data_IF_791554296033
#
_entry.id   IF_791554296033
#
_cell.length_a   1.000
_cell.length_b   1.000
_cell.length_c   1.000
_cell.angle_alpha   90.00
_cell.angle_beta   90.00
_cell.angle_gamma   90.00
#
_symmetry.space_group_name_H-M   'P 1'
#
loop_
_entity.id
_entity.type
_entity.pdbx_description
1 polymer ?
#
# COMPACT_ATOMS: atom_id res chain seq x y z
N UNK A 1 -3.13 -0.70 8.40
CA UNK A 1 -3.11 0.80 9.07
C UNK A 1 -3.32 0.77 10.80
N UNK A 2 -2.71 1.23 11.69
CA UNK A 2 -2.94 1.61 13.26
C UNK A 2 -2.87 3.14 13.04
N UNK A 3 -4.46 3.49 13.60
CA UNK A 3 -4.13 5.17 12.88
C UNK A 3 -3.72 5.69 14.22
N UNK A 4 -2.96 6.79 14.16
CA UNK A 4 -2.18 7.69 14.78
C UNK A 4 -2.74 7.71 16.29
N UNK A 5 -3.95 8.01 16.51
CA UNK A 5 -4.35 7.95 17.51
C UNK A 5 -4.10 6.49 18.40
N UNK A 6 -4.14 5.72 18.32
CA UNK A 6 -3.37 4.36 18.46
C UNK A 6 -2.09 4.30 18.92
N UNK A 7 -1.36 4.85 18.37
CA UNK A 7 0.39 5.23 18.25
C UNK A 7 0.49 6.16 19.92
N UNK A 8 -0.27 7.65 19.55
CA UNK A 8 -0.44 8.35 21.03
C UNK A 8 -1.13 7.55 22.11
N UNK A 9 -1.89 6.43 22.04
CA UNK A 9 -2.45 5.94 23.58
C UNK A 9 -1.41 5.06 23.78
N UNK A 10 -0.92 3.89 23.11
CA UNK A 10 0.17 3.16 23.34
C UNK A 10 1.55 4.02 23.98
N UNK A 11 1.98 4.79 23.65
CA UNK A 11 2.91 6.26 24.00
C UNK A 11 2.74 6.86 25.37
N UNK A 12 1.37 6.65 25.99
CA UNK A 12 1.10 6.85 26.98
C UNK A 12 0.87 5.91 28.25
N UNK A 13 0.86 4.80 27.53
CA UNK A 13 0.53 3.49 28.51
C UNK A 13 1.48 3.03 29.19
N UNK A 14 1.70 3.33 30.86
CA UNK A 14 2.78 2.52 31.63
C UNK A 14 2.96 0.96 31.72
N UNK A 15 1.90 0.69 31.32
CA UNK A 15 1.48 -0.83 31.36
C UNK A 15 2.48 -1.80 30.34
N UNK A 16 2.73 -1.26 29.10
CA UNK A 16 3.45 -1.97 28.22
C UNK A 16 4.80 -0.57 27.58
N UNK A 17 5.84 -0.48 28.49
CA UNK A 17 6.71 0.61 28.67
C UNK A 17 8.17 0.16 27.34
N UNK A 18 7.93 -0.55 26.96
CA UNK A 18 9.03 -1.02 25.60
C UNK A 18 8.05 -0.49 24.49
N UNK A 19 6.62 -0.93 24.52
CA UNK A 19 5.83 -0.39 23.50
C UNK A 19 5.55 1.02 23.17
N UNK A 20 5.13 1.54 24.28
CA UNK A 20 5.06 2.62 24.48
C UNK A 20 6.48 3.78 24.13
N UNK A 21 7.52 2.94 24.65
CA UNK A 21 8.48 3.82 23.95
C UNK A 21 9.05 3.68 22.50
N UNK A 22 8.77 2.10 21.82
CA UNK A 22 9.13 2.44 20.89
C UNK A 22 7.89 3.31 19.81
N UNK A 23 6.64 3.41 20.09
CA UNK A 23 5.70 4.39 19.63
C UNK A 23 6.11 6.06 19.57
N UNK A 24 6.56 6.07 20.93
CA UNK A 24 7.42 7.56 21.26
C UNK A 24 8.23 7.76 20.22
N UNK A 25 9.47 6.70 19.76
CA UNK A 25 10.33 6.82 18.81
C UNK A 25 9.99 7.30 17.55
N UNK A 26 9.07 6.32 17.23
CA UNK A 26 7.97 6.73 16.11
C UNK A 26 7.61 7.86 16.01
N UNK A 27 6.28 8.89 16.44
CA UNK A 27 5.92 9.86 16.91
C UNK A 27 7.25 11.06 17.20
N UNK A 28 8.41 10.48 17.27
CA UNK A 28 9.10 12.04 17.55
C UNK A 28 10.24 11.94 16.10
N UNK A 29 10.36 10.28 15.31
CA UNK A 29 11.29 10.80 14.45
C UNK A 29 10.20 11.29 13.05
N UNK A 30 10.73 12.80 12.53
CA UNK A 30 10.33 13.12 11.40
C UNK A 30 10.54 12.14 10.21
N UNK A 31 9.27 11.27 10.15
CA UNK A 31 8.98 10.32 9.05
C UNK A 31 9.11 10.88 7.94
N UNK A 32 10.64 11.24 7.34
CA UNK A 32 10.19 12.02 5.55
C UNK A 32 8.76 11.76 5.16
N UNK A 33 7.96 12.48 4.53
CA UNK A 33 6.66 12.47 3.95
C UNK A 33 6.80 11.95 2.10
N UNK A 34 8.04 11.19 2.55
CA UNK A 34 8.34 10.06 1.45
C UNK A 34 8.32 8.62 1.22
N UNK A 35 8.25 8.43 2.79
CA UNK A 35 8.08 6.26 2.88
C UNK A 35 7.28 6.30 3.81
N UNK A 36 6.61 5.39 3.62
CA UNK A 36 5.23 4.80 4.38
C UNK A 36 6.19 3.50 4.86
N UNK A 37 5.59 3.38 6.27
CA UNK A 37 6.07 2.16 7.32
C UNK A 37 4.73 1.42 7.96
N UNK A 38 5.18 0.46 8.39
CA UNK A 38 4.17 -0.27 9.14
C UNK A 38 4.37 -1.01 10.44
N UNK A 39 4.10 -0.81 11.44
CA UNK A 39 4.56 -1.58 12.82
C UNK A 39 3.92 -2.69 13.04
N UNK A 40 4.77 -3.81 13.20
CA UNK A 40 4.48 -4.75 13.79
C UNK A 40 4.92 -5.19 14.96
N UNK A 41 3.71 -5.77 15.95
CA UNK A 41 3.55 -6.26 17.37
C UNK A 41 3.63 -7.63 17.20
N UNK A 42 4.70 -8.42 17.94
CA UNK A 42 4.82 -9.39 18.31
C UNK A 42 5.64 -9.49 19.73
N UNK A 43 5.11 -11.33 20.51
CA UNK A 43 5.93 -11.25 21.97
C UNK A 43 7.30 -12.57 21.33
N UNK A 44 8.07 -12.27 21.89
CA UNK A 44 9.34 -13.20 21.62
C UNK A 44 9.23 -14.13 22.89
N UNK A 45 10.12 -15.03 22.46
CA UNK A 45 10.08 -16.19 23.75
C UNK A 45 10.18 -16.59 25.11
N UNK A 46 10.52 -14.97 25.21
CA UNK A 46 10.77 -14.47 27.09
C UNK A 46 9.61 -14.07 27.65
N UNK A 47 8.56 -13.64 26.30
CA UNK A 47 7.27 -12.88 26.88
C UNK A 47 7.42 -11.42 26.84
N UNK A 48 8.34 -10.85 26.07
CA UNK A 48 8.49 -9.77 25.86
C UNK A 48 7.71 -9.12 24.88
N UNK A 49 7.08 -8.06 24.55
CA UNK A 49 7.05 -7.21 23.55
C UNK A 49 7.57 -6.48 22.94
N UNK A 50 7.51 -6.93 21.54
CA UNK A 50 8.59 -6.52 20.48
C UNK A 50 7.84 -5.80 19.52
N UNK A 51 8.23 -5.00 18.94
CA UNK A 51 8.04 -3.74 18.13
C UNK A 51 9.13 -3.30 16.92
N UNK A 52 8.28 -3.75 15.70
CA UNK A 52 9.11 -4.08 14.77
C UNK A 52 8.51 -2.93 13.71
N UNK A 53 9.18 -2.05 12.79
CA UNK A 53 9.05 -1.62 12.26
C UNK A 53 9.63 -1.57 10.42
N UNK A 54 8.32 -2.06 9.61
CA UNK A 54 8.87 -2.87 8.40
C UNK A 54 8.05 -2.03 7.09
N UNK A 55 8.76 -1.89 5.93
CA UNK A 55 8.36 -1.20 5.17
C UNK A 55 6.82 -0.95 4.52
N UNK A 56 6.11 -0.14 4.03
CA UNK A 56 4.71 -0.23 3.73
C UNK A 56 4.46 0.18 2.49
N UNK A 57 3.87 -0.30 1.48
CA UNK A 57 2.97 -0.04 0.57
C UNK A 57 2.41 1.72 0.59
N UNK A 58 2.29 2.17 -0.45
CA UNK A 58 1.34 3.24 -0.43
C UNK A 58 1.08 3.65 -2.02
N UNK A 59 -0.20 2.98 -2.22
CA UNK A 59 -1.15 2.59 -3.11
C UNK A 59 -2.02 3.75 -3.46
N UNK A 60 -2.26 3.91 -4.54
CA UNK A 60 -3.26 4.94 -5.23
C UNK A 60 -4.10 4.03 -6.70
N UNK A 61 -5.39 3.73 -6.77
CA UNK A 61 -5.90 3.53 -7.88
C UNK A 61 -6.91 4.39 -8.37
N UNK A 62 -6.41 4.72 -9.64
CA UNK A 62 -7.36 5.45 -10.33
C UNK A 62 -8.40 5.08 -11.19
N UNK A 63 -9.57 5.51 -11.68
CA UNK A 63 -10.25 4.97 -12.91
C UNK A 63 -10.31 5.91 -14.37
N UNK A 64 -9.77 5.40 -14.80
CA UNK A 64 -9.69 6.06 -16.71
C UNK A 64 -11.40 6.45 -17.33
N UNK A 65 -12.22 5.67 -16.65
CA UNK A 65 -13.80 5.96 -17.00
C UNK A 65 -13.91 5.16 -18.59
N UNK A 66 -13.15 4.54 -19.22
CA UNK A 66 -13.01 4.07 -20.36
C UNK A 66 -12.49 5.19 -21.35
N UNK A 67 -11.69 6.16 -21.19
CA UNK A 67 -11.24 6.98 -21.58
C UNK A 67 -9.51 6.60 -21.90
N UNK A 68 -8.85 6.90 -22.41
CA UNK A 68 -7.39 6.93 -22.42
C UNK A 68 -6.70 8.14 -21.49
N UNK A 69 -7.28 8.72 -20.44
CA UNK A 69 -6.88 9.66 -19.74
C UNK A 69 -6.20 9.14 -18.74
N UNK A 70 -4.79 10.09 -18.35
CA UNK A 70 -4.18 9.31 -17.07
C UNK A 70 -4.22 10.85 -16.43
N UNK A 71 -4.15 10.60 -14.71
CA UNK A 71 -4.44 9.39 -14.00
C UNK A 71 -5.74 8.82 -14.05
N UNK A 72 -6.74 9.71 -14.43
CA UNK A 72 -8.19 9.24 -14.53
C UNK A 72 -8.81 10.05 -13.27
N UNK A 73 -9.35 9.21 -12.13
CA UNK A 73 -10.22 9.95 -11.17
C UNK A 73 -9.67 8.98 -10.08
N UNK A 74 -9.40 9.23 -8.89
CA UNK A 74 -8.78 8.29 -7.38
C UNK A 74 -9.82 7.81 -7.46
N UNK A 75 -9.78 6.64 -7.10
CA UNK A 75 -11.26 5.86 -6.59
C UNK A 75 -10.95 4.93 -5.17
N UNK A 76 -9.18 4.80 -5.14
CA UNK A 76 -9.08 4.04 -3.56
C UNK A 76 -7.57 4.55 -3.45
N UNK A 77 -7.44 4.65 -2.05
CA UNK A 77 -5.99 4.57 -1.71
C UNK A 77 -5.94 3.81 -0.60
N UNK A 78 -4.77 3.53 -0.07
CA UNK A 78 -4.07 2.72 0.75
C UNK A 78 -5.03 2.34 2.20
N UNK A 79 -5.65 3.56 2.66
CA UNK A 79 -6.43 3.26 3.73
C UNK A 79 -8.03 3.47 3.59
N UNK A 80 -8.00 3.54 2.20
CA UNK A 80 -9.64 3.02 2.44
C UNK A 80 -10.40 2.08 1.85
N UNK A 81 -11.28 1.69 2.65
CA UNK A 81 -11.90 0.35 2.09
C UNK A 81 -12.37 -0.09 0.83
N UNK A 82 -12.40 -1.35 0.46
CA UNK A 82 -12.47 -1.99 -0.43
C UNK A 82 -14.13 -1.37 -1.38
N UNK A 83 -14.15 -1.08 -2.71
CA UNK A 83 -15.04 -0.27 -2.94
C UNK A 83 -15.91 -1.58 -4.01
N UNK A 84 -17.02 -1.25 -4.39
CA UNK A 84 -17.95 -1.62 -5.25
C UNK A 84 -17.26 -2.30 -6.46
N UNK A 85 -16.33 -1.52 -7.16
CA UNK A 85 -15.66 -1.91 -7.98
C UNK A 85 -14.46 -3.03 -8.09
N UNK A 86 -14.55 -4.23 -8.98
CA UNK A 86 -13.75 -5.38 -8.61
C UNK A 86 -12.48 -4.91 -9.42
N UNK A 87 -12.50 -4.34 -10.55
CA UNK A 87 -10.89 -4.44 -10.78
C UNK A 87 -10.32 -3.49 -9.96
N UNK A 88 -10.97 -2.27 -9.50
CA UNK A 88 -10.07 -1.34 -8.60
C UNK A 88 -9.39 -2.35 -7.43
N UNK A 89 -10.61 -2.78 -6.80
CA UNK A 89 -9.46 -3.53 -5.64
C UNK A 89 -9.30 -4.96 -6.15
N UNK A 90 -9.16 -5.56 -6.91
CA UNK A 90 -7.55 -6.13 -7.67
C UNK A 90 -6.56 -5.96 -8.15
N UNK A 91 -6.38 -4.89 -8.32
CA UNK A 91 -5.56 -3.97 -8.85
C UNK A 91 -4.91 -3.31 -7.89
N UNK A 92 -5.37 -2.72 -6.30
CA UNK A 92 -4.60 -2.87 -5.42
C UNK A 92 -4.71 -3.94 -4.29
N UNK A 93 -4.77 -5.08 -4.94
CA UNK A 93 -4.69 -5.79 -3.88
C UNK A 93 -3.80 -6.65 -4.90
N UNK A 94 -3.44 -6.50 -5.96
CA UNK A 94 -2.19 -7.05 -7.31
C UNK A 94 -0.86 -6.57 -6.50
N UNK A 95 -0.94 -5.15 -6.91
CA UNK A 95 0.13 -3.82 -6.57
C UNK A 95 0.62 -4.21 -4.61
N UNK A 96 -0.42 -4.56 -4.02
CA UNK A 96 0.10 -4.85 -2.52
C UNK A 96 0.76 -6.22 -2.92
N UNK A 97 0.06 -7.59 -3.22
CA UNK A 97 1.14 -8.49 -3.15
C UNK A 97 2.45 -8.86 -4.12
N UNK A 98 2.62 -7.77 -4.91
CA UNK A 98 4.18 -7.38 -6.00
C UNK A 98 4.95 -6.65 -4.80
N UNK A 99 4.23 -5.60 -4.05
CA UNK A 99 5.44 -4.80 -2.83
C UNK A 99 6.08 -5.92 -1.99
N UNK A 100 5.07 -7.06 -1.61
CA UNK A 100 5.22 -7.99 -0.65
C UNK A 100 6.45 -8.86 -0.94
N UNK A 101 6.00 -9.23 -2.61
CA UNK A 101 6.99 -9.92 -3.06
C UNK A 101 8.35 -9.57 -3.02
N UNK A 102 8.41 -8.22 -3.58
CA UNK A 102 9.80 -7.24 -3.61
C UNK A 102 10.32 -7.34 -2.08
N UNK A 103 9.59 -6.87 -1.15
CA UNK A 103 9.95 -7.09 0.09
C UNK A 103 10.80 -8.19 0.74
N UNK A 104 9.95 -9.29 0.20
CA UNK A 104 10.26 -10.35 1.00
C UNK A 104 11.33 -11.11 0.59
N UNK A 105 11.44 -11.12 -1.13
CA UNK A 105 12.41 -12.25 -1.35
C UNK A 105 13.76 -11.11 -2.02
N UNK A 106 13.40 -9.48 -2.14
CA UNK A 106 14.31 -9.06 -2.51
C UNK A 106 15.47 -7.40 -1.63
N UNK A 107 14.44 -8.06 -0.55
CA UNK A 107 14.81 -6.67 0.89
C UNK A 107 14.78 -5.46 0.06
N UNK A 108 13.87 -5.53 -1.01
CA UNK A 108 13.76 -4.37 -1.59
C UNK A 108 12.12 -3.65 -1.62
N UNK A 109 12.45 -1.87 -0.75
CA UNK A 109 11.41 -1.19 -0.73
C UNK A 109 10.59 -0.48 -1.87
N UNK A 110 9.39 -1.27 -2.47
CA UNK A 110 9.32 -0.73 -3.80
C UNK A 110 9.90 -0.83 -4.99
N UNK A 111 9.27 -0.31 -6.39
CA UNK A 111 10.02 -0.34 -7.34
C UNK A 111 11.36 -0.01 -7.07
N UNK A 112 11.65 1.17 -6.18
CA UNK A 112 13.10 2.12 -7.14
C UNK A 112 13.80 1.52 -5.48
N UNK A 113 12.77 0.71 -4.53
CA UNK A 113 14.00 0.48 -3.71
C UNK A 113 13.80 1.53 -1.98
N UNK A 114 13.23 2.71 -2.50
CA UNK A 114 13.24 3.87 -1.77
C UNK A 114 11.36 4.49 -1.57
N UNK A 115 11.13 2.76 -1.65
CA UNK A 115 9.13 3.16 -1.39
C UNK A 115 8.44 4.27 -1.92
N UNK A 116 8.77 4.04 -3.72
CA UNK A 116 8.18 4.73 -4.58
C UNK A 116 6.50 4.35 -4.29
N UNK A 117 5.56 5.36 -4.49
CA UNK A 117 4.27 5.27 -4.19
C UNK A 117 3.61 4.36 -5.42
N UNK A 118 3.13 3.26 -5.18
CA UNK A 118 2.39 2.33 -6.39
C UNK A 118 1.12 2.89 -7.06
N UNK A 119 1.03 3.65 -8.10
CA UNK A 119 -0.17 4.13 -8.68
C UNK A 119 -0.43 3.07 -9.26
N UNK A 120 -1.75 2.77 -9.90
CA UNK A 120 -2.49 2.15 -11.03
C UNK A 120 -3.82 3.12 -11.91
N UNK A 121 -3.74 3.01 -13.09
CA UNK A 121 -5.29 3.08 -13.41
C UNK A 121 -5.66 2.12 -13.68
N UNK A 122 -7.06 1.63 -13.69
CA UNK A 122 -8.32 0.77 -14.20
C UNK A 122 -8.72 1.28 -15.17
N UNK A 123 -9.83 0.70 -15.95
CA UNK A 123 -10.81 0.90 -17.45
C UNK A 123 -10.15 1.87 -18.16
N UNK A 124 -8.86 1.40 -18.51
CA UNK A 124 -8.05 2.26 -19.48
C UNK A 124 -8.96 1.83 -21.00
N UNK A 125 -9.04 3.10 -21.68
CA UNK A 125 -9.93 2.88 -23.06
C UNK A 125 -11.05 1.52 -23.16
N UNK A 126 -11.17 1.17 -24.28
CA UNK A 126 -12.78 0.55 -24.36
C UNK A 126 -12.43 -0.93 -24.85
N UNK A 127 -12.61 -2.00 -24.28
CA UNK A 127 -12.25 -3.61 -25.02
C UNK A 127 -10.59 -3.36 -25.17
N UNK A 128 -9.86 -2.76 -24.06
CA UNK A 128 -8.24 -3.03 -24.24
C UNK A 128 -7.73 -4.14 -23.20
N UNK A 129 -7.34 -4.74 -24.27
CA UNK A 129 -7.11 -6.39 -23.72
C UNK A 129 -5.24 -6.15 -23.39
N UNK A 130 -5.01 -4.98 -22.59
CA UNK A 130 -3.74 -5.26 -22.12
C UNK A 130 -3.41 -4.92 -20.75
N UNK A 131 -2.36 -4.58 -20.08
CA UNK A 131 -2.11 -4.18 -19.63
C UNK A 131 0.09 -4.09 -19.13
N UNK A 132 -0.13 -2.83 -19.02
CA UNK A 132 1.32 -2.03 -18.88
C UNK A 132 1.87 -1.03 -17.63
N UNK A 133 3.56 -1.44 -17.62
CA UNK A 133 3.83 -0.11 -16.50
C UNK A 133 4.32 1.28 -18.07
N UNK A 134 4.24 2.26 -17.51
CA UNK A 134 4.42 3.31 -18.54
C UNK A 134 5.38 4.47 -18.11
N UNK A 135 6.19 3.75 -16.87
CA UNK A 135 7.67 4.43 -16.12
C UNK A 135 6.85 5.09 -14.78
N UNK A 136 5.71 5.48 -14.78
CA UNK A 136 5.16 5.68 -13.21
C UNK A 136 4.12 4.91 -12.86
N UNK A 137 3.44 4.12 -13.58
CA UNK A 137 2.15 3.75 -13.01
C UNK A 137 2.05 2.57 -13.67
N UNK A 138 1.38 1.49 -13.46
CA UNK A 138 0.14 0.21 -13.69
C UNK A 138 -0.79 0.74 -14.57
N UNK A 139 -1.30 0.22 -15.46
CA UNK A 139 -2.45 0.54 -16.57
C UNK A 139 -3.03 -0.29 -17.00
N UNK A 140 -4.72 -0.67 -16.23
CA UNK A 140 -5.22 -1.93 -16.74
C UNK A 140 -6.15 -1.46 -17.78
N UNK A 141 -6.60 -2.23 -18.99
CA UNK A 141 -8.08 -2.48 -19.56
C UNK A 141 -8.82 -3.47 -19.13
N UNK A 142 -10.21 -3.12 -19.50
CA UNK A 142 -10.92 -4.18 -19.02
C UNK A 142 -10.77 -5.35 -19.69
N UNK A 143 -10.24 -5.87 -20.97
CA UNK A 143 -10.39 -6.35 -22.06
C UNK A 143 -11.79 -6.74 -22.92
N UNK A 144 -12.17 -7.42 -23.61
CA UNK A 144 -12.98 -7.69 -24.39
C UNK A 144 -13.80 -8.40 -24.36
N UNK A 145 -13.69 -9.06 -22.82
CA UNK A 145 -14.65 -10.09 -22.37
C UNK A 145 -14.77 -11.74 -23.20
N UNK A 146 -13.54 -11.80 -24.22
CA UNK A 146 -13.93 -12.45 -25.70
C UNK A 146 -12.45 -13.35 -25.08
N UNK A 147 -11.45 -13.03 -25.03
CA UNK A 147 -10.15 -13.58 -24.55
C UNK A 147 -9.09 -13.25 -23.34
N UNK A 148 -9.54 -12.00 -22.64
CA UNK A 148 -9.42 -11.54 -21.54
C UNK A 148 -10.36 -10.91 -20.28
N UNK A 149 -10.66 -11.66 -19.37
CA UNK A 149 -11.68 -10.67 -18.08
C UNK A 149 -10.61 -10.04 -17.66
N UNK A 150 -10.87 -8.77 -17.02
CA UNK A 150 -10.38 -7.76 -16.39
C UNK A 150 -11.11 -8.03 -14.80
#
# INVERSE_FOLDING_TARGET
>A
MVPSYLLAKLAESERYAQAAEAARQTLIAPAPAEHRAQLRLSIDENGSLVATVEAAPDRTISDAHGTETLPGTVVRTEDEPTVADVAVNQAFDGLGATFQMLLDAFQRNSIDGKGLPLDATVHYGSGYDNAFWNGERMVFGDGDGQVFQG
#
